data_IF_437850152767
#
_entry.id   IF_437850152767
#
_cell.length_a   1.000
_cell.length_b   1.000
_cell.length_c   1.000
_cell.angle_alpha   90.00
_cell.angle_beta   90.00
_cell.angle_gamma   90.00
#
_symmetry.space_group_name_H-M   'P 1'
#
loop_
_entity.id
_entity.type
_entity.pdbx_description
1 polymer ?
#
# COMPACT_ATOMS: atom_id res chain seq x y z
N UNK A 1 4.80 5.67 11.20
CA UNK A 1 4.48 4.15 10.78
C UNK A 1 5.28 4.32 9.19
N UNK A 2 5.83 5.32 8.52
CA UNK A 2 6.63 4.99 7.35
C UNK A 2 8.05 3.97 7.48
N UNK A 3 8.90 4.10 8.65
CA UNK A 3 9.72 3.64 8.81
C UNK A 3 9.35 1.91 9.09
N UNK A 4 8.29 1.56 10.15
CA UNK A 4 7.56 0.24 10.54
C UNK A 4 7.25 -0.71 8.91
N UNK A 5 6.64 0.19 7.87
CA UNK A 5 6.69 -0.38 6.88
C UNK A 5 7.28 -0.93 5.46
N UNK A 6 8.52 0.09 5.89
CA UNK A 6 10.12 -0.08 5.25
C UNK A 6 10.78 -1.17 5.52
N UNK A 7 10.46 -1.50 7.11
CA UNK A 7 10.81 -2.86 7.56
C UNK A 7 10.14 -3.49 7.19
N UNK A 8 8.90 -4.05 7.14
CA UNK A 8 7.96 -5.16 7.00
C UNK A 8 8.57 -5.29 5.44
N UNK A 9 8.51 -4.53 4.79
CA UNK A 9 9.03 -4.81 3.26
C UNK A 9 10.09 -5.68 2.68
N UNK A 10 11.50 -4.97 3.69
CA UNK A 10 12.39 -5.83 4.03
C UNK A 10 12.06 -7.43 3.80
N UNK A 11 11.57 -7.45 5.20
CA UNK A 11 11.36 -8.96 5.74
C UNK A 11 10.41 -9.53 4.67
N UNK A 12 9.81 -8.93 4.23
CA UNK A 12 8.83 -9.68 2.99
C UNK A 12 8.99 -10.05 1.98
N UNK A 13 10.53 -9.38 1.38
CA UNK A 13 11.31 -9.44 -0.23
C UNK A 13 12.23 -10.88 0.64
N UNK A 14 12.72 -10.56 1.78
CA UNK A 14 13.59 -11.85 2.11
C UNK A 14 12.75 -13.26 2.35
N UNK A 15 11.37 -13.01 2.63
CA UNK A 15 10.85 -14.23 2.61
C UNK A 15 10.46 -14.67 1.21
N UNK A 16 9.86 -13.98 -0.06
CA UNK A 16 9.68 -14.20 -1.47
C UNK A 16 11.33 -15.34 -1.72
N UNK A 17 12.03 -14.43 -1.68
CA UNK A 17 13.54 -15.17 -1.91
C UNK A 17 13.96 -16.48 -1.56
N UNK A 18 13.45 -17.01 -0.34
CA UNK A 18 13.57 -17.88 0.64
C UNK A 18 12.28 -19.13 -0.27
N UNK A 19 11.10 -19.06 -0.30
CA UNK A 19 9.98 -19.82 -1.31
C UNK A 19 10.30 -20.11 -2.31
N UNK A 20 11.09 -19.19 -3.19
CA UNK A 20 11.23 -19.44 -5.15
C UNK A 20 11.87 -20.10 -5.03
N UNK A 21 13.21 -21.11 -4.42
CA UNK A 21 14.23 -21.60 -4.45
C UNK A 21 14.18 -23.29 -4.91
N UNK A 22 13.67 -23.66 -3.87
CA UNK A 22 13.43 -25.05 -3.51
C UNK A 22 13.39 -25.81 -4.72
N UNK A 23 14.23 -26.90 -5.63
CA UNK A 23 13.50 -27.60 -5.88
C UNK A 23 12.78 -28.65 -5.62
N UNK A 24 11.37 -29.21 -6.16
CA UNK A 24 11.08 -30.25 -5.41
C UNK A 24 11.14 -31.50 -6.14
N UNK A 25 12.24 -32.05 -5.22
CA UNK A 25 12.68 -33.44 -5.88
C UNK A 25 12.11 -34.86 -5.32
N UNK A 26 11.42 -35.55 -6.44
CA UNK A 26 11.27 -37.19 -6.89
C UNK A 26 10.47 -37.29 -5.50
N UNK A 27 9.26 -36.95 -5.58
CA UNK A 27 8.01 -36.69 -4.77
C UNK A 27 6.66 -37.46 -5.34
N UNK A 28 6.07 -38.13 -4.61
CA UNK A 28 4.00 -38.42 -5.46
C UNK A 28 3.69 -36.79 -6.72
N UNK A 29 3.49 -37.71 -7.10
CA UNK A 29 2.32 -35.90 -8.48
C UNK A 29 1.96 -35.11 -7.99
N UNK A 30 0.96 -36.54 -6.58
CA UNK A 30 -0.28 -35.34 -5.73
C UNK A 30 0.89 -34.03 -5.23
N UNK A 31 1.58 -35.12 -4.67
CA UNK A 31 2.65 -34.63 -3.45
C UNK A 31 3.10 -33.07 -3.89
N UNK A 32 3.74 -33.02 -5.52
CA UNK A 32 4.66 -31.99 -5.96
C UNK A 32 3.11 -30.79 -6.57
N UNK A 33 2.10 -31.39 -6.77
CA UNK A 33 0.90 -30.42 -7.22
C UNK A 33 0.68 -29.91 -6.07
N UNK A 34 0.71 -30.29 -4.85
CA UNK A 34 -0.07 -29.86 -3.68
C UNK A 34 0.85 -28.76 -3.44
N UNK A 35 2.19 -29.03 -2.98
CA UNK A 35 3.22 -28.16 -3.05
C UNK A 35 3.48 -26.40 -3.82
N UNK A 36 2.77 -27.14 -5.30
CA UNK A 36 2.56 -25.86 -6.00
C UNK A 36 1.53 -25.11 -5.73
N UNK A 37 0.28 -25.71 -5.37
CA UNK A 37 -0.39 -24.71 -5.42
C UNK A 37 -0.62 -24.02 -3.79
N UNK A 38 -0.02 -24.26 -2.49
CA UNK A 38 0.34 -24.02 -1.57
C UNK A 38 1.54 -22.89 -1.78
N UNK A 39 2.39 -22.90 -2.80
CA UNK A 39 3.45 -21.94 -3.02
C UNK A 39 2.90 -20.59 -3.85
N UNK A 40 1.75 -20.94 -4.76
CA UNK A 40 0.82 -19.96 -5.41
C UNK A 40 0.31 -19.05 -4.21
N UNK A 41 -0.42 -19.67 -3.56
CA UNK A 41 -1.04 -19.27 -2.06
C UNK A 41 -0.39 -18.30 -1.64
N UNK A 42 0.74 -18.84 -1.38
CA UNK A 42 1.77 -17.70 -0.76
C UNK A 42 2.14 -16.94 -1.36
N UNK A 43 2.75 -16.71 -2.50
CA UNK A 43 2.85 -15.66 -4.09
C UNK A 43 1.82 -14.67 -3.63
N UNK A 44 0.39 -15.22 -3.59
CA UNK A 44 -0.31 -14.19 -3.73
C UNK A 44 -0.55 -12.84 -2.71
N UNK A 45 -0.34 -14.15 -1.35
CA UNK A 45 -0.47 -13.27 -0.04
C UNK A 45 0.37 -12.04 0.43
N UNK A 46 1.90 -12.70 -0.26
CA UNK A 46 3.29 -11.92 -0.27
C UNK A 46 2.55 -10.54 -0.73
N UNK A 47 2.27 -10.69 -2.50
CA UNK A 47 2.09 -10.17 -3.17
C UNK A 47 0.56 -8.78 -2.07
N UNK A 48 -0.18 -9.27 -1.71
CA UNK A 48 -1.04 -8.31 -1.19
C UNK A 48 -0.70 -7.64 -0.36
N UNK A 49 0.14 -8.31 0.82
CA UNK A 49 0.63 -7.89 2.11
C UNK A 49 1.77 -6.49 1.14
N UNK A 50 2.52 -6.48 0.12
CA UNK A 50 3.48 -5.93 -0.61
C UNK A 50 2.60 -4.63 -0.95
N UNK A 51 1.81 -4.91 -1.60
CA UNK A 51 0.94 -3.99 -2.18
C UNK A 51 0.35 -2.76 -0.54
N UNK A 52 -0.26 -3.18 0.17
CA UNK A 52 -0.76 -2.54 1.37
C UNK A 52 0.33 -1.93 2.07
N UNK A 53 1.53 -2.79 2.13
CA UNK A 53 2.69 -1.79 2.49
C UNK A 53 3.13 -0.77 1.44
N UNK A 54 3.28 -1.08 0.26
CA UNK A 54 4.04 0.22 -0.49
C UNK A 54 2.70 1.49 -0.29
N UNK A 55 1.19 1.06 -0.34
CA UNK A 55 0.24 1.77 -0.07
C UNK A 55 0.18 2.61 1.58
N UNK A 56 0.93 1.98 2.04
CA UNK A 56 1.35 2.93 3.75
C UNK A 56 2.72 3.33 3.86
N UNK A 57 3.87 2.97 3.15
CA UNK A 57 5.02 3.58 2.65
C UNK A 57 5.00 4.70 1.64
N UNK A 58 4.25 5.13 1.27
CA UNK A 58 4.22 5.61 0.14
C UNK A 58 5.30 7.55 0.64
N UNK A 59 6.09 7.70 0.10
CA UNK A 59 6.23 8.88 0.89
C UNK A 59 5.80 9.99 0.54
N UNK A 60 6.08 11.19 2.01
CA UNK A 60 5.27 12.31 1.83
C UNK A 60 6.25 12.94 0.92
N UNK A 61 5.80 13.22 -0.36
CA UNK A 61 6.50 14.14 -1.46
C UNK A 61 7.32 15.06 -0.75
N UNK A 62 8.89 14.82 -0.70
CA UNK A 62 9.92 15.58 -0.33
C UNK A 62 9.69 16.67 -1.08
N UNK A 63 9.48 17.85 -0.71
CA UNK A 63 9.93 19.24 -1.18
C UNK A 63 11.43 19.19 -0.57
N UNK A 64 11.88 18.32 -1.44
CA UNK A 64 13.46 18.90 -1.43
C UNK A 64 13.99 20.14 -2.82
N UNK A 65 12.59 20.43 -2.84
CA UNK A 65 13.20 21.58 -4.02
C UNK A 65 12.62 23.38 -3.42
N UNK A 66 12.25 23.23 -2.17
CA UNK A 66 12.34 24.41 -1.27
C UNK A 66 13.18 25.35 -1.46
N UNK A 67 14.63 25.16 -1.73
CA UNK A 67 15.60 25.99 -2.22
C UNK A 67 15.50 26.15 -3.38
N UNK A 68 14.72 26.12 -4.73
CA UNK A 68 15.12 25.99 -6.00
C UNK A 68 13.71 26.86 -6.36
N UNK A 69 12.39 26.24 -5.28
CA UNK A 69 11.03 27.14 -5.49
C UNK A 69 10.80 28.10 -4.99
N UNK A 70 11.52 28.43 -4.16
CA UNK A 70 11.72 29.84 -3.07
C UNK A 70 12.31 30.72 -4.63
N UNK A 71 13.04 30.53 -4.93
CA UNK A 71 14.04 30.79 -6.13
C UNK A 71 13.29 31.66 -7.07
N UNK A 72 12.74 30.79 -7.68
CA UNK A 72 11.23 30.65 -8.99
C UNK A 72 10.99 31.22 -8.24
N UNK A 73 10.14 30.96 -7.19
CA UNK A 73 8.82 32.30 -6.46
C UNK A 73 9.20 33.53 -6.62
N UNK A 74 10.66 33.34 -6.62
CA UNK A 74 10.98 35.28 -6.24
C UNK A 74 11.19 35.69 -7.75
N UNK A 75 11.17 35.06 -8.48
CA UNK A 75 11.67 35.17 -10.09
C UNK A 75 10.44 35.73 -10.88
N UNK A 76 9.21 34.88 -10.40
CA UNK A 76 7.68 35.12 -11.04
C UNK A 76 6.88 35.38 -10.31
N UNK A 77 6.94 36.80 -9.70
CA UNK A 77 5.62 37.40 -9.00
C UNK A 77 4.83 38.00 -9.50
N UNK A 78 3.97 36.86 -10.05
CA UNK A 78 2.51 36.79 -10.99
C UNK A 78 2.29 35.45 -11.53
N UNK A 79 1.08 34.80 -10.99
CA UNK A 79 0.67 33.84 -11.60
C UNK A 79 0.99 32.47 -10.67
N UNK A 80 -0.02 32.61 -9.84
CA UNK A 80 -0.10 31.57 -8.96
C UNK A 80 -0.97 30.35 -9.77
N UNK A 81 -0.93 29.33 -10.56
CA UNK A 81 -1.35 28.52 -11.14
C UNK A 81 -0.89 27.11 -10.45
N UNK A 82 -1.72 27.18 -9.30
CA UNK A 82 -1.28 25.32 -8.86
C UNK A 82 -2.50 24.34 -9.20
N UNK A 83 -1.88 24.16 -10.34
CA UNK A 83 -2.40 22.87 -10.90
C UNK A 83 -1.81 21.96 -11.72
N UNK A 84 -0.60 21.77 -11.20
CA UNK A 84 0.11 20.25 -11.85
C UNK A 84 1.03 19.48 -11.35
N UNK A 85 0.43 19.24 -10.63
CA UNK A 85 1.08 18.13 -10.04
C UNK A 85 0.11 17.00 -9.59
N UNK A 86 -1.17 16.75 -10.05
CA UNK A 86 -2.42 15.64 -9.24
C UNK A 86 -2.28 14.58 -10.25
N UNK A 87 -1.25 13.96 -10.58
CA UNK A 87 -1.34 12.69 -11.39
C UNK A 87 -1.13 11.35 -10.70
N UNK A 88 -0.70 11.64 -9.53
CA UNK A 88 -0.21 10.05 -8.96
C UNK A 88 -0.08 10.31 -7.63
N UNK A 89 -0.99 11.15 -6.96
CA UNK A 89 -1.69 11.00 -5.15
C UNK A 89 -2.33 9.84 -4.96
N UNK A 90 -1.86 9.16 -4.11
CA UNK A 90 -2.97 8.28 -3.29
C UNK A 90 -3.83 8.75 -2.27
N UNK A 91 -4.98 8.64 -2.13
CA UNK A 91 -5.64 8.99 -0.90
C UNK A 91 -5.25 9.37 0.09
N UNK A 92 -4.27 8.86 0.93
CA UNK A 92 -3.09 9.18 2.39
C UNK A 92 -2.42 10.47 2.04
N UNK A 93 -1.91 10.51 0.69
CA UNK A 93 -0.75 11.59 0.35
C UNK A 93 -2.07 13.21 -0.06
N UNK A 94 -3.21 12.78 -0.49
CA UNK A 94 -3.86 13.30 -1.02
C UNK A 94 -4.54 14.28 0.85
N UNK A 95 -5.08 13.53 1.56
CA UNK A 95 -5.28 13.96 2.96
C UNK A 95 -3.91 14.81 3.88
N UNK A 96 -2.70 14.34 3.58
CA UNK A 96 -1.78 14.85 3.68
C UNK A 96 -1.30 16.08 3.36
N UNK A 97 -1.81 16.22 2.08
CA UNK A 97 -1.77 17.96 1.39
C UNK A 97 -2.95 18.75 2.04
N UNK A 98 -3.70 18.26 1.76
CA UNK A 98 -5.19 19.19 3.06
C UNK A 98 -4.49 19.81 4.23
N UNK A 99 -4.03 18.51 4.68
CA UNK A 99 -4.20 19.17 6.20
C UNK A 99 -2.60 19.96 6.67
N UNK A 100 -1.88 19.43 5.67
CA UNK A 100 -0.59 20.15 5.30
C UNK A 100 -0.91 21.82 5.01
N UNK A 101 -1.87 22.01 3.77
CA UNK A 101 -2.39 23.73 3.76
C UNK A 101 -2.80 23.92 4.69
N UNK A 102 -4.33 23.23 5.37
CA UNK A 102 -4.79 24.07 6.83
C UNK A 102 -3.65 24.43 7.76
N UNK A 103 -2.72 23.56 8.16
CA UNK A 103 -1.82 23.77 9.19
C UNK A 103 -0.74 25.19 8.83
N UNK A 104 -0.78 25.62 7.46
CA UNK A 104 0.76 26.75 7.37
C UNK A 104 -0.41 27.07 6.49
N UNK A 105 -1.33 27.76 5.85
CA UNK A 105 -2.02 28.67 5.42
C UNK A 105 -3.47 29.25 5.69
N UNK A 106 -3.69 28.60 7.22
CA UNK A 106 -4.27 28.90 8.01
C UNK A 106 -6.18 28.41 7.76
N UNK A 107 -7.10 28.18 8.38
CA UNK A 107 -8.17 27.34 8.47
C UNK A 107 -8.95 28.42 7.35
N UNK A 108 -10.12 27.86 6.70
CA UNK A 108 -11.06 28.75 6.02
C UNK A 108 -12.16 27.23 5.88
N UNK A 109 -13.38 28.03 5.64
CA UNK A 109 -14.55 27.05 5.21
C UNK A 109 -14.22 25.64 4.45
N UNK A 110 -13.90 26.78 3.24
CA UNK A 110 -13.45 25.66 2.25
C UNK A 110 -12.81 24.55 2.09
N UNK A 111 -11.36 24.82 3.18
CA UNK A 111 -10.28 23.79 2.93
C UNK A 111 -10.75 23.08 3.98
N UNK A 112 -11.45 23.60 4.58
CA UNK A 112 -12.05 22.18 5.85
C UNK A 112 -13.07 21.13 5.12
N UNK A 113 -13.87 21.96 4.48
CA UNK A 113 -14.24 21.01 3.55
C UNK A 113 -14.00 19.97 2.75
N UNK A 114 -13.21 20.82 1.67
CA UNK A 114 -11.96 19.91 0.83
C UNK A 114 -11.28 19.00 1.86
N UNK A 115 -10.42 19.13 3.00
CA UNK A 115 -9.95 17.74 3.91
C UNK A 115 -10.84 17.20 4.57
N UNK A 116 -12.18 17.23 4.79
CA UNK A 116 -13.27 16.40 5.32
C UNK A 116 -13.40 15.23 4.28
N UNK A 117 -13.99 15.90 3.05
CA UNK A 117 -14.12 15.14 1.41
C UNK A 117 -12.74 14.29 1.60
N UNK A 118 -11.96 14.82 1.60
CA UNK A 118 -10.51 13.49 1.38
C UNK A 118 -10.36 12.63 2.47
N UNK A 119 -10.86 13.08 3.73
CA UNK A 119 -11.19 12.09 5.08
C UNK A 119 -11.69 11.10 4.84
N UNK A 120 -13.41 11.30 4.67
CA UNK A 120 -14.38 10.32 4.37
C UNK A 120 -14.12 9.43 2.75
N UNK A 121 -12.91 10.20 2.15
CA UNK A 121 -12.71 9.15 0.72
C UNK A 121 -11.85 8.12 1.39
N UNK A 122 -10.53 8.68 2.37
CA UNK A 122 -9.72 7.71 2.72
C UNK A 122 -10.33 6.94 3.94
N UNK A 123 -11.03 7.24 4.68
CA UNK A 123 -11.93 6.27 5.25
C UNK A 123 -12.62 5.33 4.64
N UNK A 124 -13.85 5.19 3.32
CA UNK A 124 -14.38 4.59 2.58
C UNK A 124 -13.29 3.40 1.82
N UNK A 125 -11.94 4.18 1.43
CA UNK A 125 -11.01 3.32 0.50
C UNK A 125 -10.03 2.34 2.05
N UNK A 126 -10.41 2.68 3.16
CA UNK A 126 -10.06 1.74 4.15
C UNK A 126 -11.05 0.71 4.43
N UNK A 127 -12.08 0.95 4.71
CA UNK A 127 -13.35 0.23 4.56
C UNK A 127 -13.12 -1.05 3.55
N UNK A 128 -13.14 -0.52 2.31
CA UNK A 128 -12.66 -1.31 1.35
C UNK A 128 -11.85 -2.17 1.06
N UNK A 129 -10.49 -2.00 1.71
CA UNK A 129 -9.18 -2.40 1.95
C UNK A 129 -9.50 -3.71 3.30
N UNK A 130 -10.24 -3.88 4.07
CA UNK A 130 -10.71 -4.05 5.61
C UNK A 130 -11.56 -5.35 4.68
N UNK A 131 -12.07 -4.88 4.44
CA UNK A 131 -13.70 -5.97 3.58
C UNK A 131 -12.74 -6.96 2.48
N UNK A 132 -11.90 -6.35 1.42
CA UNK A 132 -11.07 -7.36 1.00
C UNK A 132 -10.14 -8.38 1.72
N UNK A 133 -9.90 -7.45 2.93
CA UNK A 133 -8.31 -8.62 3.45
C UNK A 133 -9.35 -9.59 4.64
N UNK A 134 -10.40 -9.15 5.10
CA UNK A 134 -11.39 -10.48 5.81
C UNK A 134 -11.75 -11.56 4.52
N UNK A 135 -12.35 -11.27 3.25
CA UNK A 135 -12.57 -12.39 2.47
C UNK A 135 -11.58 -13.13 2.35
N UNK A 136 -10.01 -12.44 1.75
CA UNK A 136 -8.72 -13.04 1.59
C UNK A 136 -8.34 -14.26 2.54
N UNK A 137 -8.40 -13.48 3.47
CA UNK A 137 -8.30 -14.65 4.82
C UNK A 137 -9.17 -15.71 4.98
N UNK A 138 -10.49 -15.43 4.95
CA UNK A 138 -11.80 -16.54 4.77
C UNK A 138 -11.37 -17.35 3.68
N UNK A 139 -10.85 -17.06 2.97
CA UNK A 139 -10.76 -17.63 1.75
C UNK A 139 -9.05 -18.59 2.38
N UNK A 140 -8.09 -17.92 2.64
CA UNK A 140 -6.90 -19.10 3.36
C UNK A 140 -7.19 -20.12 4.22
N UNK A 141 -7.76 -19.66 5.09
CA UNK A 141 -8.14 -20.72 6.61
C UNK A 141 -9.20 -21.44 5.84
N UNK A 142 -10.12 -21.76 4.98
CA UNK A 142 -11.04 -22.61 3.53
C UNK A 142 -10.00 -23.62 2.75
N UNK A 143 -9.06 -22.73 1.99
CA UNK A 143 -8.09 -23.36 2.07
C UNK A 143 -6.80 -24.02 2.79
N UNK A 144 -6.71 -23.80 3.61
CA UNK A 144 -5.78 -24.89 4.86
C UNK A 144 -6.47 -25.96 5.10
N UNK A 145 -7.46 -25.82 5.49
CA UNK A 145 -8.48 -26.79 6.00
C UNK A 145 -9.11 -27.89 4.91
N UNK A 146 -9.17 -27.34 3.59
CA UNK A 146 -9.24 -28.58 2.42
C UNK A 146 -7.52 -28.97 2.38
N UNK A 147 -6.96 -28.32 2.09
CA UNK A 147 -4.94 -29.14 2.29
C UNK A 147 -5.37 -30.41 3.15
N UNK A 148 -5.09 -29.44 4.78
CA UNK A 148 -5.50 -30.87 5.48
C UNK A 148 -6.15 -31.82 5.35
N UNK A 149 -7.80 -31.67 5.28
CA UNK A 149 -8.34 -32.93 5.11
C UNK A 149 -7.78 -33.90 3.85
N UNK A 150 -7.46 -33.55 2.52
CA UNK A 150 -6.45 -34.22 1.68
C UNK A 150 -5.73 -34.95 2.20
N UNK A 151 -4.64 -34.45 2.94
CA UNK A 151 -3.42 -34.73 3.52
C UNK A 151 -3.40 -36.12 4.27
N UNK A 152 -4.44 -36.16 5.16
CA UNK A 152 -5.20 -36.68 6.68
C UNK A 152 -6.32 -37.81 5.82
N UNK A 153 -6.49 -37.94 4.64
CA UNK A 153 -7.17 -38.96 4.30
C UNK A 153 -6.48 -39.83 3.25
#
# INVERSE_FOLDING_TARGET
MKKNAKKLMTTLKQMENKFGISPVLDEDQQLVSLIRVVREVIGMNMSVFQSLLAFLAVPASKSKATKWVLVAKLMHKGVTACEEKQKNLNELQCVEASLSSLLSEGTNVGKMEAANERLEALENGIESIENGLESVFRRMVRTRACLLNIMTQ
#
